data_IF_416726924469
#
_entry.id   IF_416726924469
#
_cell.length_a   1.000
_cell.length_b   1.000
_cell.length_c   1.000
_cell.angle_alpha   90.00
_cell.angle_beta   90.00
_cell.angle_gamma   90.00
#
_symmetry.space_group_name_H-M   'P 1'
#
loop_
_entity.id
_entity.type
_entity.pdbx_description
1 polymer ?
#
# COMPACT_ATOMS: atom_id res chain seq x y z
N UNK A 1 -10.16 -22.41 2.03
CA UNK A 1 -9.49 -22.67 3.16
C UNK A 1 -9.75 -21.39 4.48
N UNK A 2 -10.63 -21.10 5.25
CA UNK A 2 -11.71 -20.42 5.65
C UNK A 2 -10.18 -20.09 7.21
N UNK A 3 -9.97 -21.49 7.21
CA UNK A 3 -9.10 -22.23 8.47
C UNK A 3 -8.27 -21.49 8.72
N UNK A 4 -7.26 -21.46 7.75
CA UNK A 4 -5.77 -20.66 8.09
C UNK A 4 -6.09 -19.20 8.56
N UNK A 5 -7.21 -18.73 8.23
CA UNK A 5 -7.46 -16.74 8.35
C UNK A 5 -7.63 -16.95 9.48
N UNK A 6 -8.52 -17.98 10.62
CA UNK A 6 -8.87 -17.43 11.58
C UNK A 6 -8.02 -18.48 12.20
N UNK A 7 -6.84 -19.11 12.48
CA UNK A 7 -5.96 -19.70 13.39
C UNK A 7 -5.15 -18.79 13.31
N UNK A 8 -4.83 -17.96 12.17
CA UNK A 8 -4.21 -16.74 12.86
C UNK A 8 -4.37 -15.38 12.98
N UNK A 9 -5.92 -15.47 12.79
CA UNK A 9 -6.51 -13.96 13.78
C UNK A 9 -6.65 -14.53 15.23
N UNK A 10 -6.96 -15.53 15.78
CA UNK A 10 -7.17 -15.87 17.16
C UNK A 10 -5.83 -16.08 18.10
N UNK A 11 -4.43 -16.13 17.21
CA UNK A 11 -3.37 -15.82 18.66
C UNK A 11 -3.32 -14.42 18.58
N UNK A 12 -4.21 -13.03 18.37
CA UNK A 12 -3.70 -11.94 18.09
C UNK A 12 -4.81 -11.48 19.32
N UNK A 13 -5.68 -12.15 20.04
CA UNK A 13 -6.70 -11.63 20.82
C UNK A 13 -6.67 -11.58 22.31
N UNK A 14 -5.49 -10.63 22.90
CA UNK A 14 -5.76 -10.04 23.65
C UNK A 14 -5.41 -8.61 23.95
N UNK A 15 -4.42 -8.12 22.95
CA UNK A 15 -3.74 -6.61 22.46
C UNK A 15 -4.56 -6.19 21.90
N UNK A 16 -5.13 -6.01 20.81
CA UNK A 16 -6.23 -5.59 19.81
C UNK A 16 -6.95 -4.98 20.25
N UNK A 17 -7.77 -5.03 21.83
CA UNK A 17 -9.01 -3.88 22.12
C UNK A 17 -7.99 -3.04 22.82
N UNK A 18 -6.94 -2.86 23.16
CA UNK A 18 -6.58 -1.88 23.38
C UNK A 18 -5.37 -1.18 22.18
N UNK A 19 -5.79 -1.18 21.02
CA UNK A 19 -5.22 -0.84 20.47
C UNK A 19 -5.58 0.78 19.85
N UNK A 20 -4.65 1.89 19.93
CA UNK A 20 -5.88 3.33 19.87
C UNK A 20 -5.03 3.67 18.32
N UNK A 21 -4.26 3.39 17.97
CA UNK A 21 -3.59 3.89 16.67
C UNK A 21 -3.11 2.72 15.78
N UNK A 22 -3.51 2.36 14.58
CA UNK A 22 -2.79 1.52 13.77
C UNK A 22 -2.47 2.19 12.85
N UNK A 23 -0.94 2.26 12.17
CA UNK A 23 0.11 2.57 11.44
C UNK A 23 0.61 1.96 10.12
N UNK A 24 -0.05 1.97 9.21
CA UNK A 24 0.28 1.42 7.65
C UNK A 24 1.31 1.89 7.37
N UNK A 25 2.75 1.19 6.62
CA UNK A 25 3.39 1.84 6.38
C UNK A 25 3.84 0.86 4.67
N UNK A 26 3.76 1.23 4.12
CA UNK A 26 3.86 1.41 2.67
C UNK A 26 4.87 2.38 1.66
N UNK A 27 5.82 1.61 0.88
CA UNK A 27 6.73 1.77 0.12
C UNK A 27 6.58 2.46 -1.09
N UNK A 28 6.19 4.13 -1.15
CA UNK A 28 5.75 4.26 -2.88
C UNK A 28 6.31 3.95 -3.77
N UNK A 29 7.57 3.77 -3.44
CA UNK A 29 9.04 3.11 -4.63
C UNK A 29 8.56 1.83 -5.29
N UNK A 30 7.49 0.89 -4.63
CA UNK A 30 7.21 -0.29 -5.32
C UNK A 30 6.41 -0.30 -6.25
N UNK A 31 5.82 1.13 -6.90
CA UNK A 31 5.07 1.07 -8.10
C UNK A 31 5.63 0.17 -9.65
N UNK A 32 6.81 0.19 -9.50
CA UNK A 32 7.06 -0.76 -10.75
C UNK A 32 7.72 -2.03 -10.67
N UNK A 33 7.50 -2.51 -8.95
CA UNK A 33 7.58 -3.97 -8.76
C UNK A 33 6.52 -4.66 -8.73
N UNK A 34 6.30 -5.96 -8.65
CA UNK A 34 5.79 -7.01 -8.84
C UNK A 34 5.89 -8.01 -7.68
N UNK A 35 4.80 -8.46 -7.01
CA UNK A 35 5.11 -9.67 -6.28
C UNK A 35 5.98 -10.81 -6.36
N UNK A 36 7.14 -11.19 -5.31
CA UNK A 36 7.68 -12.88 -5.66
C UNK A 36 6.73 -13.81 -6.59
N UNK A 37 5.61 -13.86 -5.38
CA UNK A 37 4.84 -15.34 -5.31
C UNK A 37 3.80 -15.04 -6.49
N UNK A 38 3.75 -13.74 -7.64
CA UNK A 38 2.84 -13.58 -7.91
C UNK A 38 3.29 -12.42 -9.53
N UNK A 39 3.53 -12.76 -10.40
CA UNK A 39 4.73 -11.40 -11.30
C UNK A 39 3.65 -10.54 -11.84
N UNK A 40 1.88 -11.51 -12.04
CA UNK A 40 1.24 -10.44 -12.66
C UNK A 40 0.36 -9.39 -11.16
N UNK A 41 1.07 -9.25 -10.29
CA UNK A 41 -0.06 -8.22 -9.05
C UNK A 41 1.11 -7.67 -8.58
N UNK A 42 1.09 -5.86 -8.96
CA UNK A 42 1.71 -4.93 -8.65
C UNK A 42 1.71 -4.57 -7.32
N UNK A 43 2.95 -4.47 -6.72
CA UNK A 43 3.29 -4.49 -4.79
C UNK A 43 2.06 -3.72 -4.62
N UNK A 44 2.60 -2.22 -4.77
CA UNK A 44 2.09 -1.00 -4.00
C UNK A 44 0.19 -1.31 -4.15
N UNK A 45 -0.23 -1.70 -5.34
CA UNK A 45 -1.67 -2.25 -5.63
C UNK A 45 -2.10 -3.37 -4.43
N UNK A 46 -1.51 -4.35 -4.28
CA UNK A 46 -1.65 -5.13 -3.23
C UNK A 46 -1.43 -4.31 -1.96
N UNK A 47 -0.58 -3.43 -1.89
CA UNK A 47 -0.48 -2.64 -0.19
C UNK A 47 -1.97 -2.07 0.32
N UNK A 48 -2.07 -1.33 -1.04
CA UNK A 48 -3.24 -0.18 -0.78
C UNK A 48 -4.47 -1.36 -0.41
N UNK A 49 -5.01 -2.69 -1.64
CA UNK A 49 -5.70 -3.39 -1.36
C UNK A 49 -5.92 -4.00 0.49
N UNK A 50 -4.66 -4.60 0.79
CA UNK A 50 -4.59 -4.85 2.14
C UNK A 50 -5.37 -3.55 3.08
N UNK A 51 -4.47 -2.52 2.29
CA UNK A 51 -4.85 -1.48 3.56
C UNK A 51 -6.92 -1.01 3.51
N UNK A 52 -7.47 -1.10 2.45
CA UNK A 52 -8.27 -1.35 2.29
C UNK A 52 -9.16 -1.94 2.85
N UNK A 53 -8.56 -3.43 3.24
CA UNK A 53 -9.11 -4.47 3.65
C UNK A 53 -9.16 -3.97 5.46
N UNK A 54 -8.08 -3.45 6.02
CA UNK A 54 -7.71 -3.09 7.39
C UNK A 54 -9.04 -2.29 7.51
N UNK A 55 -9.04 -1.18 6.54
CA UNK A 55 -9.96 -0.36 6.97
C UNK A 55 -11.70 -0.52 7.20
N UNK A 56 -12.06 -1.88 6.21
CA UNK A 56 -13.30 -2.26 6.42
C UNK A 56 -13.32 -3.49 7.59
N UNK A 57 -12.62 -3.45 8.35
CA UNK A 57 -12.52 -4.78 9.55
C UNK A 57 -13.44 -3.85 10.59
N UNK A 58 -14.58 -4.76 10.95
CA UNK A 58 -15.51 -4.15 11.90
C UNK A 58 -14.85 -3.66 13.66
N UNK A 59 -13.09 -4.43 13.68
CA UNK A 59 -12.46 -4.54 14.64
C UNK A 59 -11.74 -2.99 15.03
N UNK A 60 -11.54 -2.54 13.58
CA UNK A 60 -10.57 -1.41 13.56
C UNK A 60 -11.62 -0.23 12.95
N UNK A 61 -12.86 -0.07 13.49
CA UNK A 61 -14.05 1.15 12.89
C UNK A 61 -13.81 1.84 13.83
N UNK A 62 -13.38 1.82 15.22
CA UNK A 62 -13.17 3.06 15.92
C UNK A 62 -11.59 3.42 15.86
N UNK A 63 -11.18 2.77 15.94
CA UNK A 63 -9.69 3.30 15.66
C UNK A 63 -9.17 4.18 14.79
N UNK A 64 -8.18 5.38 14.90
CA UNK A 64 -7.50 5.70 14.07
C UNK A 64 -6.66 5.01 13.24
N UNK A 65 -6.85 5.17 12.36
CA UNK A 65 -5.57 4.26 10.69
C UNK A 65 -5.24 5.03 10.32
N UNK A 66 -4.05 5.40 10.40
CA UNK A 66 -2.73 6.20 9.59
C UNK A 66 -1.83 5.66 8.36
N UNK A 67 -2.16 6.30 6.92
CA UNK A 67 -1.12 5.66 6.15
C UNK A 67 0.23 6.62 6.06
N UNK A 68 1.34 5.57 6.05
CA UNK A 68 2.61 6.40 5.55
C UNK A 68 3.01 5.87 4.60
N UNK A 69 3.00 6.59 3.33
CA UNK A 69 4.19 6.27 2.16
C UNK A 69 5.27 6.33 2.37
N UNK A 70 5.83 5.14 2.48
CA UNK A 70 7.48 5.62 2.54
C UNK A 70 8.51 5.64 1.23
N UNK A 71 9.82 5.75 1.88
CA UNK A 71 10.79 5.92 0.28
C UNK A 71 10.63 6.98 -0.55
N UNK A 72 9.62 7.77 -0.57
CA UNK A 72 9.67 9.12 -1.67
C UNK A 72 11.32 9.42 -2.06
N UNK A 73 12.41 9.37 -1.54
CA UNK A 73 13.39 9.41 -2.23
C UNK A 73 13.66 8.06 -2.75
N UNK A 74 13.41 7.18 -2.85
CA UNK A 74 13.80 5.73 -4.20
C UNK A 74 12.83 6.07 -5.28
N UNK A 75 11.40 6.63 -4.56
CA UNK A 75 10.63 6.67 -6.07
C UNK A 75 11.38 8.00 -7.08
N UNK A 76 11.63 8.90 -6.44
CA UNK A 76 11.99 9.73 -6.83
C UNK A 76 12.98 9.46 -7.69
N UNK A 77 14.52 8.50 -7.13
CA UNK A 77 15.16 8.21 -7.90
C UNK A 77 14.93 7.08 -9.20
N UNK A 78 13.94 6.79 -8.81
CA UNK A 78 13.27 5.99 -10.31
C UNK A 78 12.25 6.43 -11.10
N UNK A 79 11.95 7.39 -10.54
CA UNK A 79 11.34 8.65 -12.17
C UNK A 79 12.20 9.38 -12.74
N UNK A 80 13.30 10.06 -11.81
CA UNK A 80 14.38 10.28 -12.90
C UNK A 80 15.13 9.55 -13.80
N UNK A 81 15.21 8.43 -13.34
CA UNK A 81 16.36 7.11 -14.11
C UNK A 81 15.21 6.83 -15.31
N UNK A 82 14.08 6.68 -15.37
CA UNK A 82 13.28 6.65 -16.51
C UNK A 82 11.78 5.55 -16.12
N UNK A 83 11.99 4.90 -14.88
CA UNK A 83 10.82 4.16 -14.09
C UNK A 83 9.72 5.43 -14.03
N UNK A 84 8.74 5.01 -15.21
CA UNK A 84 7.66 6.15 -14.64
C UNK A 84 6.39 5.74 -14.09
N UNK A 85 5.54 5.93 -13.90
CA UNK A 85 4.07 5.56 -13.01
C UNK A 85 3.10 5.17 -14.29
N UNK A 86 3.31 6.14 -15.55
CA UNK A 86 2.32 6.10 -16.33
C UNK A 86 2.66 4.70 -17.15
N UNK A 87 3.59 3.88 -16.80
CA UNK A 87 4.61 2.81 -17.73
C UNK A 87 3.97 1.48 -16.92
N UNK A 88 3.12 1.46 -15.27
CA UNK A 88 2.64 0.54 -14.70
C UNK A 88 1.41 0.84 -14.38
N UNK A 89 0.59 2.31 -14.69
CA UNK A 89 -0.88 2.50 -14.49
C UNK A 89 -1.38 3.21 -15.14
N UNK A 90 -2.33 2.79 -16.34
CA UNK A 90 -2.67 2.76 -17.22
C UNK A 90 -3.77 3.89 -17.28
N UNK A 91 -4.38 4.11 -15.64
CA UNK A 91 -5.24 5.34 -15.23
C UNK A 91 -4.41 6.54 -14.62
N UNK A 92 -3.58 6.20 -15.05
CA UNK A 92 -2.49 7.99 -14.43
C UNK A 92 -2.63 8.83 -15.80
N UNK A 93 -2.91 9.75 -15.33
CA UNK A 93 -3.18 11.08 -16.43
C UNK A 93 -2.10 12.06 -16.59
N UNK A 94 -1.57 12.14 -15.55
CA UNK A 94 0.00 12.82 -15.45
C UNK A 94 0.78 12.39 -15.98
N UNK A 95 1.89 13.50 -16.49
CA UNK A 95 3.19 13.59 -17.38
C UNK A 95 4.39 12.72 -17.08
N UNK A 96 5.10 12.28 -18.73
CA UNK A 96 6.06 11.57 -18.04
C UNK A 96 7.46 12.37 -17.14
N UNK A 97 8.03 11.75 -16.02
CA UNK A 97 8.86 12.22 -14.97
C UNK A 97 8.18 13.43 -14.48
N UNK A 98 7.24 13.25 -14.92
CA UNK A 98 6.41 14.23 -13.26
C UNK A 98 6.37 14.03 -11.72
N UNK A 99 7.56 13.81 -11.34
CA UNK A 99 7.63 13.42 -9.81
C UNK A 99 5.89 13.78 -9.04
N UNK A 100 5.93 15.18 -9.29
CA UNK A 100 4.60 15.72 -8.28
C UNK A 100 3.59 15.08 -8.69
N UNK A 101 3.20 14.83 -10.08
CA UNK A 101 1.79 14.26 -10.64
C UNK A 101 1.74 12.98 -10.11
N UNK A 102 2.69 12.24 -10.18
CA UNK A 102 3.07 11.00 -10.10
C UNK A 102 2.99 10.48 -8.36
N UNK A 103 3.29 11.50 -7.29
CA UNK A 103 3.13 11.44 -6.09
C UNK A 103 1.10 11.94 -5.72
N UNK A 104 0.90 12.84 -6.40
CA UNK A 104 -0.63 13.28 -6.20
C UNK A 104 -1.50 11.84 -6.78
N UNK A 105 -1.15 11.19 -7.62
CA UNK A 105 -1.70 9.85 -8.21
C UNK A 105 -1.89 9.20 -7.21
N UNK A 106 -0.87 8.75 -5.72
CA UNK A 106 -0.93 8.21 -4.87
C UNK A 106 -1.71 8.96 -3.57
N UNK A 107 -1.68 9.99 -3.12
CA UNK A 107 -2.56 10.68 -2.32
C UNK A 107 -3.97 10.64 -2.38
N UNK A 108 -4.65 9.87 -3.80
CA UNK A 108 -6.27 10.25 -4.20
C UNK A 108 -6.35 8.78 -3.32
#
# INVERSE_FOLDING_TARGET
STWVVRERASKVDPYIDNVMLILFITAISEYDETLEEDPTMNRIIESLNLFSTILKCRWFSEKSVILFLNKKDVFKEKIESGSNVVDYFPDFDGEYKNEREAMEFFHR
#
